data_IF_115198786595
#
_entry.id   IF_115198786595
#
_cell.length_a   1.000
_cell.length_b   1.000
_cell.length_c   1.000
_cell.angle_alpha   90.00
_cell.angle_beta   90.00
_cell.angle_gamma   90.00
#
_symmetry.space_group_name_H-M   'P 1'
#
loop_
_entity.id
_entity.type
_entity.pdbx_description
1 polymer ?
#
# COMPACT_ATOMS: atom_id res chain seq x y z
N UNK A 1 -2.77 -25.33 -42.44
CA UNK A 1 -2.82 -25.85 -41.22
C UNK A 1 -2.33 -24.30 -40.49
N UNK A 2 -3.39 -23.33 -39.81
CA UNK A 2 -3.26 -22.23 -39.23
C UNK A 2 -3.70 -22.92 -37.70
N UNK A 3 -2.91 -23.60 -37.28
CA UNK A 3 -2.74 -24.57 -35.86
C UNK A 3 -1.74 -23.61 -34.71
N UNK A 4 -0.90 -22.61 -34.74
CA UNK A 4 -0.29 -22.60 -34.43
C UNK A 4 -0.59 -21.14 -33.76
N UNK A 5 -1.66 -20.20 -33.64
CA UNK A 5 -1.68 -18.95 -33.18
C UNK A 5 -2.18 -18.75 -31.72
N UNK A 6 -2.73 -19.67 -31.01
CA UNK A 6 -3.88 -19.59 -29.98
C UNK A 6 -3.56 -20.09 -28.71
N UNK A 7 -1.77 -20.33 -28.68
CA UNK A 7 -0.94 -21.07 -27.78
C UNK A 7 -0.60 -19.39 -26.93
N UNK A 8 -0.52 -18.32 -27.77
CA UNK A 8 0.31 -17.15 -26.85
C UNK A 8 -0.75 -16.33 -26.04
N UNK A 9 -1.75 -16.44 -26.62
CA UNK A 9 -3.00 -15.33 -25.85
C UNK A 9 -3.24 -16.37 -24.35
N UNK A 10 -3.31 -17.52 -24.24
CA UNK A 10 -3.49 -18.17 -22.98
C UNK A 10 -2.06 -18.19 -22.09
N UNK A 11 -1.33 -17.97 -22.80
CA UNK A 11 0.14 -18.27 -21.95
C UNK A 11 0.62 -16.36 -21.18
N UNK A 12 0.02 -15.90 -21.96
CA UNK A 12 -0.08 -14.18 -21.72
C UNK A 12 -0.78 -13.81 -20.83
N UNK A 13 -2.16 -14.08 -20.95
CA UNK A 13 -3.42 -13.96 -20.38
C UNK A 13 -2.92 -14.28 -18.71
N UNK A 14 -2.61 -15.58 -18.62
CA UNK A 14 -2.56 -16.56 -17.48
C UNK A 14 -1.09 -15.54 -16.32
N UNK A 15 -0.20 -15.63 -17.30
CA UNK A 15 1.02 -14.96 -17.04
C UNK A 15 1.04 -13.13 -16.28
N UNK A 16 -0.12 -12.62 -16.72
CA UNK A 16 -0.49 -11.18 -16.58
C UNK A 16 -1.48 -11.67 -15.15
N UNK A 17 -2.29 -12.72 -15.08
CA UNK A 17 -3.31 -12.74 -13.68
C UNK A 17 -2.51 -12.78 -12.60
N UNK A 18 -1.30 -14.21 -13.26
CA UNK A 18 -0.42 -14.53 -12.09
C UNK A 18 0.64 -13.39 -11.35
N UNK A 19 0.65 -12.52 -12.43
CA UNK A 19 1.85 -11.41 -11.71
C UNK A 19 0.77 -10.39 -10.43
N UNK A 20 -0.67 -10.10 -11.33
CA UNK A 20 -0.95 -9.08 -10.93
C UNK A 20 -1.38 -9.59 -8.62
N UNK A 21 -1.89 -11.34 -9.14
CA UNK A 21 -2.23 -11.91 -8.13
C UNK A 21 -0.76 -11.79 -6.92
N UNK A 22 0.13 -12.29 -7.43
CA UNK A 22 1.36 -11.97 -6.72
C UNK A 22 2.07 -10.17 -6.20
N UNK A 23 1.90 -9.57 -6.91
CA UNK A 23 2.21 -8.23 -6.62
C UNK A 23 1.08 -7.68 -5.21
N UNK A 24 -0.04 -8.41 -5.71
CA UNK A 24 -1.38 -8.17 -4.45
C UNK A 24 -1.20 -8.76 -3.30
N UNK A 25 -0.43 -10.28 -3.26
CA UNK A 25 0.34 -10.58 -1.96
C UNK A 25 1.27 -10.02 -1.76
N UNK A 26 1.93 -9.56 -2.43
CA UNK A 26 3.10 -8.90 -2.12
C UNK A 26 2.77 -7.19 -1.42
N UNK A 27 2.18 -6.73 -2.22
CA UNK A 27 1.53 -5.02 -1.26
C UNK A 27 0.75 -5.76 0.23
N UNK A 28 -0.22 -6.62 -0.04
CA UNK A 28 -0.82 -6.87 1.95
C UNK A 28 0.20 -7.45 2.17
N UNK A 29 1.41 -8.12 2.31
CA UNK A 29 2.43 -8.47 3.06
C UNK A 29 2.93 -7.31 3.42
N UNK A 30 3.68 -6.42 2.71
CA UNK A 30 4.61 -5.08 2.83
C UNK A 30 3.89 -4.36 3.57
N UNK A 31 2.66 -4.12 2.93
CA UNK A 31 1.41 -3.22 4.11
C UNK A 31 1.50 -3.85 5.85
N UNK A 32 1.44 -4.67 6.08
CA UNK A 32 1.46 -5.58 7.35
C UNK A 32 2.69 -5.17 7.62
N UNK A 33 3.54 -5.43 7.00
CA UNK A 33 4.40 -5.41 7.85
C UNK A 33 4.65 -3.60 8.40
N UNK A 34 4.61 -2.80 7.54
CA UNK A 34 4.62 -1.34 7.88
C UNK A 34 3.23 -1.49 9.23
N UNK A 35 2.15 -1.99 9.15
CA UNK A 35 1.66 -1.52 10.27
C UNK A 35 2.23 -1.95 11.55
N UNK A 36 3.03 -3.93 11.68
CA UNK A 36 3.16 -4.04 12.75
C UNK A 36 4.66 -2.99 13.06
N UNK A 37 5.30 -2.66 12.00
CA UNK A 37 6.67 -1.94 12.82
C UNK A 37 6.66 -0.50 13.00
N UNK A 38 5.66 -0.11 12.96
CA UNK A 38 4.90 1.55 12.82
C UNK A 38 3.62 1.42 14.54
N UNK A 39 3.46 0.27 14.47
CA UNK A 39 2.42 -0.22 15.28
C UNK A 39 1.09 0.78 14.94
N UNK A 40 0.73 0.58 14.01
CA UNK A 40 -0.17 0.94 13.24
C UNK A 40 -1.54 0.57 13.72
N UNK A 41 -2.96 1.41 13.15
CA UNK A 41 -4.18 0.13 13.58
C UNK A 41 -4.46 -0.05 11.81
N UNK A 42 -5.07 -1.34 11.85
CA UNK A 42 -4.70 -1.83 10.59
C UNK A 42 -5.80 -1.70 9.50
N UNK A 43 -6.88 -1.36 9.94
CA UNK A 43 -8.14 -1.49 9.52
C UNK A 43 -7.93 0.37 9.22
N UNK A 44 -7.47 1.17 9.55
CA UNK A 44 -7.98 2.46 9.50
C UNK A 44 -6.46 3.00 8.02
N UNK A 45 -5.14 2.17 8.77
CA UNK A 45 -4.39 2.02 7.24
C UNK A 45 -4.64 1.30 6.02
N UNK A 46 -5.44 0.13 6.42
CA UNK A 46 -5.85 -0.21 4.69
C UNK A 46 -6.79 0.74 3.85
N UNK A 47 -7.66 1.67 4.93
CA UNK A 47 -9.09 2.28 4.48
C UNK A 47 -7.75 4.00 4.08
N UNK A 48 -6.90 3.73 4.40
CA UNK A 48 -5.83 5.50 4.42
C UNK A 48 -5.21 4.74 2.79
N UNK A 49 -4.64 3.96 2.90
CA UNK A 49 -3.57 3.43 1.36
C UNK A 49 -5.01 3.36 0.13
N UNK A 50 -5.70 2.89 0.51
CA UNK A 50 -7.08 2.42 -0.62
C UNK A 50 -7.46 3.67 -1.16
N UNK A 51 -7.80 4.54 -0.22
CA UNK A 51 -7.83 6.27 -0.42
C UNK A 51 -7.26 6.74 -1.31
N UNK A 52 -5.59 6.48 -0.93
CA UNK A 52 -4.44 7.14 -1.36
C UNK A 52 -4.41 6.80 -2.52
N UNK A 53 -4.36 5.32 -3.22
CA UNK A 53 -4.56 4.64 -4.22
C UNK A 53 -5.53 5.35 -5.24
N UNK A 54 -6.67 5.76 -4.60
CA UNK A 54 -7.76 5.51 -5.27
C UNK A 54 -7.83 7.40 -5.53
N UNK A 55 -6.81 7.99 -4.65
CA UNK A 55 -7.16 9.39 -4.96
C UNK A 55 -5.54 9.79 -6.11
N UNK A 56 -4.66 8.85 -6.29
CA UNK A 56 -3.85 9.05 -6.80
C UNK A 56 -2.21 9.33 -6.18
N UNK A 57 -2.84 9.81 -4.86
CA UNK A 57 -2.02 10.84 -3.83
C UNK A 57 -2.20 9.95 -2.80
N UNK A 58 -0.59 10.54 -1.50
CA UNK A 58 -1.10 9.79 -0.20
C UNK A 58 -1.44 11.42 0.38
N UNK A 59 -2.13 10.88 1.01
CA UNK A 59 -2.71 12.39 1.87
C UNK A 59 -1.73 12.60 3.35
N UNK A 60 -0.57 13.14 3.27
CA UNK A 60 -0.33 13.38 4.88
C UNK A 60 -0.47 14.40 4.95
N UNK A 61 -1.39 15.21 4.66
CA UNK A 61 -2.07 16.50 5.39
C UNK A 61 -4.05 16.07 6.09
N UNK A 62 -3.98 16.76 7.38
CA UNK A 62 -5.08 16.09 7.49
C UNK A 62 -5.06 15.39 8.87
N UNK A 63 -6.68 14.81 9.14
CA UNK A 63 -7.18 13.93 9.95
C UNK A 63 -6.49 12.15 10.22
N UNK A 64 -6.88 12.24 8.67
CA UNK A 64 -6.71 10.33 8.31
C UNK A 64 -5.27 9.54 8.60
N UNK A 65 -4.75 10.72 8.29
CA UNK A 65 -3.12 9.88 9.10
C UNK A 65 -3.03 10.02 10.32
N UNK A 66 -3.79 11.13 11.27
CA UNK A 66 -4.08 10.79 12.55
C UNK A 66 -4.95 9.64 13.05
N UNK A 67 -5.73 9.08 12.21
CA UNK A 67 -6.57 8.18 12.76
C UNK A 67 -5.81 6.43 12.02
N UNK A 68 -4.83 6.79 11.63
CA UNK A 68 -3.80 5.56 11.42
C UNK A 68 -3.01 5.13 12.66
N UNK A 69 -2.67 6.45 13.23
CA UNK A 69 -1.63 6.41 14.49
C UNK A 69 -2.45 5.96 15.29
N UNK A 70 -1.27 5.01 16.21
CA UNK A 70 -1.32 4.48 17.78
C UNK A 70 -2.02 5.09 18.38
N UNK A 71 -2.58 5.53 19.85
CA UNK A 71 -2.86 6.09 20.62
C UNK A 71 -1.25 6.43 21.54
N UNK A 72 -0.91 8.13 21.35
CA UNK A 72 0.20 8.55 21.88
C UNK A 72 -0.71 9.41 22.28
N UNK A 73 0.50 10.14 23.39
CA UNK A 73 0.23 11.51 23.60
C UNK A 73 0.41 12.56 22.73
N UNK A 74 -0.43 13.58 23.02
CA UNK A 74 -0.23 14.77 21.81
C UNK A 74 0.38 15.75 21.97
N UNK A 75 1.16 15.61 23.59
CA UNK A 75 2.11 16.60 24.24
C UNK A 75 3.12 15.72 24.14
N UNK A 76 4.96 16.80 24.07
CA UNK A 76 6.21 16.15 23.74
C UNK A 76 6.14 15.56 22.14
N UNK A 77 6.03 16.32 21.11
CA UNK A 77 6.71 15.85 20.30
C UNK A 77 6.81 14.56 19.72
N UNK A 78 6.80 13.64 20.43
CA UNK A 78 6.89 12.27 19.59
C UNK A 78 6.02 11.63 18.62
N UNK A 79 5.02 12.10 18.61
CA UNK A 79 3.74 11.85 17.76
C UNK A 79 4.16 12.91 16.99
N UNK A 80 4.73 13.84 16.36
CA UNK A 80 5.12 14.60 14.75
C UNK A 80 6.46 13.60 14.75
N UNK A 81 7.31 12.86 15.25
CA UNK A 81 8.37 12.44 14.67
C UNK A 81 7.79 11.16 14.15
N UNK A 82 6.97 10.37 14.92
CA UNK A 82 5.86 8.98 14.42
C UNK A 82 5.54 9.15 13.20
N UNK A 83 4.52 10.21 12.99
CA UNK A 83 3.79 10.79 12.09
C UNK A 83 4.43 10.82 10.87
N UNK A 84 6.41 11.63 10.91
CA UNK A 84 7.06 11.81 9.88
C UNK A 84 7.28 10.06 9.29
N UNK A 85 7.95 9.85 10.29
CA UNK A 85 8.58 8.14 10.05
C UNK A 85 7.54 7.07 9.10
N UNK A 86 5.83 7.60 9.19
CA UNK A 86 4.78 6.80 9.13
C UNK A 86 4.62 7.28 7.48
N UNK A 87 4.93 8.55 7.58
CA UNK A 87 4.84 8.98 6.01
C UNK A 87 5.71 8.82 4.55
N UNK A 88 6.96 8.54 5.61
CA UNK A 88 7.89 8.27 4.51
C UNK A 88 7.71 7.03 4.21
N UNK A 89 7.62 6.05 5.44
CA UNK A 89 7.00 4.77 4.64
C UNK A 89 5.59 4.32 3.94
N UNK A 90 4.84 5.11 4.16
CA UNK A 90 3.60 4.92 3.63
C UNK A 90 3.85 5.53 2.09
N UNK A 91 4.50 6.80 1.77
CA UNK A 91 5.18 7.39 0.51
C UNK A 91 5.75 6.12 -0.01
N UNK A 92 7.08 5.57 0.20
CA UNK A 92 7.51 4.44 -0.35
C UNK A 92 7.12 3.58 -0.74
N UNK A 93 6.39 2.87 -0.17
CA UNK A 93 4.98 1.85 -0.23
C UNK A 93 4.28 2.47 -1.62
N UNK A 94 3.86 3.32 -1.01
CA UNK A 94 2.69 3.69 -2.44
C UNK A 94 3.36 4.16 -3.63
N UNK A 95 4.47 4.87 -4.05
CA UNK A 95 5.52 4.83 -5.04
C UNK A 95 5.69 3.68 -5.96
N UNK A 96 6.26 2.62 -4.64
CA UNK A 96 6.26 1.22 -5.16
C UNK A 96 5.01 0.66 -6.02
N UNK A 97 4.34 0.89 -5.80
CA UNK A 97 3.18 0.16 -6.15
C UNK A 97 1.97 0.85 -6.91
N UNK A 98 2.42 2.19 -7.05
CA UNK A 98 1.97 3.07 -7.41
C UNK A 98 2.33 3.16 -9.13
N UNK A 99 1.61 2.56 -10.20
CA UNK A 99 1.73 2.39 -11.75
C UNK A 99 2.20 0.80 -11.84
N UNK A 100 1.87 -0.23 -11.14
CA UNK A 100 2.31 -1.77 -11.07
C UNK A 100 0.79 -2.40 -10.89
#
# INVERSE_FOLDING_TARGET
LIENFIGCVNADTDVEKSWKDFVQRQRDEDLKEIIESEHLKPQETEKFIESSFRDGQVRTTGTDIDKILPPMSRFGGSRQEKKKSVIEKLRAFFERYFGL
#
